data_IF_324922999732
#
_entry.id   IF_324922999732
#
_cell.length_a   1.000
_cell.length_b   1.000
_cell.length_c   1.000
_cell.angle_alpha   90.00
_cell.angle_beta   90.00
_cell.angle_gamma   90.00
#
_symmetry.space_group_name_H-M   'P 1'
#
loop_
_entity.id
_entity.type
_entity.pdbx_description
1 polymer ?
#
# COMPACT_ATOMS: atom_id res chain seq x y z
N UNK A 1 33.51 16.67 21.28
CA UNK A 1 32.86 17.64 20.36
C UNK A 1 31.64 16.52 20.48
N UNK A 2 30.97 16.79 20.52
CA UNK A 2 29.06 16.18 20.41
C UNK A 2 28.55 16.62 19.15
N UNK A 3 28.17 15.72 18.59
CA UNK A 3 27.01 15.80 17.46
C UNK A 3 26.26 14.15 17.37
N UNK A 4 25.63 13.61 18.28
CA UNK A 4 24.51 12.55 17.86
C UNK A 4 23.96 12.96 16.33
N UNK A 5 24.54 11.81 15.38
CA UNK A 5 23.14 12.37 14.07
C UNK A 5 22.05 11.18 14.49
N UNK A 6 21.12 11.94 15.16
CA UNK A 6 19.57 12.24 15.11
C UNK A 6 19.14 11.22 14.19
N UNK A 7 18.41 9.71 15.16
CA UNK A 7 17.14 9.12 14.69
C UNK A 7 16.14 10.56 14.10
N UNK A 8 15.72 10.16 12.82
CA UNK A 8 14.20 10.49 12.19
C UNK A 8 13.40 9.30 12.88
N UNK A 9 12.53 9.96 13.89
CA UNK A 9 11.41 10.60 13.67
C UNK A 9 10.11 9.68 13.05
N UNK A 10 10.13 8.47 12.73
CA UNK A 10 8.63 8.98 13.67
C UNK A 10 7.82 9.60 13.10
N UNK A 11 7.36 9.52 11.82
CA UNK A 11 6.10 9.59 11.00
C UNK A 11 4.83 9.20 11.41
N UNK A 12 4.28 8.95 12.34
CA UNK A 12 2.84 8.45 12.99
C UNK A 12 1.58 8.60 11.63
N UNK A 13 1.95 7.85 10.35
CA UNK A 13 1.00 7.56 9.60
C UNK A 13 0.12 6.91 9.74
N UNK A 14 -1.07 7.54 10.37
CA UNK A 14 -2.61 6.91 10.18
C UNK A 14 -2.35 6.09 8.77
N UNK A 15 -2.10 4.84 9.17
CA UNK A 15 -1.56 3.67 8.01
C UNK A 15 -3.62 3.00 8.06
N UNK A 16 -4.42 4.01 7.97
CA UNK A 16 -5.73 3.02 7.20
C UNK A 16 -5.31 2.42 6.22
N UNK A 17 -4.67 1.18 6.61
CA UNK A 17 -4.60 0.30 4.81
C UNK A 17 -5.48 0.34 4.12
N UNK A 18 -5.33 0.38 3.00
CA UNK A 18 -6.28 0.33 1.69
C UNK A 18 -6.78 -1.41 1.65
N UNK A 19 -6.55 -2.06 2.01
CA UNK A 19 -6.03 -3.53 2.15
C UNK A 19 -6.96 -3.98 3.48
N UNK A 20 -7.87 -5.01 3.65
CA UNK A 20 -7.95 -5.43 5.06
C UNK A 20 -7.67 -6.21 5.42
N UNK A 21 -6.64 -6.04 6.50
CA UNK A 21 -5.67 -6.99 7.05
C UNK A 21 -6.19 -8.38 7.06
N UNK A 22 -7.31 -8.53 8.08
CA UNK A 22 -8.12 -9.83 8.11
C UNK A 22 -7.70 -10.80 7.03
N UNK A 23 -7.98 -10.34 6.43
CA UNK A 23 -9.21 -10.82 5.11
C UNK A 23 -7.51 -11.32 4.10
N UNK A 24 -6.55 -10.21 4.61
CA UNK A 24 -4.83 -10.66 3.73
C UNK A 24 -4.45 -11.43 4.48
N UNK A 25 -3.90 -11.75 5.57
CA UNK A 25 -4.00 -13.17 6.98
C UNK A 25 -4.69 -14.22 6.52
N UNK A 26 -6.03 -14.04 6.58
CA UNK A 26 -6.89 -15.40 6.01
C UNK A 26 -6.39 -16.14 4.76
N UNK A 27 -6.44 -15.07 3.91
CA UNK A 27 -5.56 -15.63 2.46
C UNK A 27 -3.88 -16.27 2.65
N UNK A 28 -3.32 -15.79 3.18
CA UNK A 28 -2.25 -16.07 3.51
C UNK A 28 -1.51 -17.31 4.35
N UNK A 29 -2.58 -17.68 5.34
CA UNK A 29 -3.15 -18.76 6.06
C UNK A 29 -3.17 -19.76 5.19
N UNK A 30 -4.43 -19.69 4.48
CA UNK A 30 -4.77 -20.53 3.16
C UNK A 30 -3.95 -21.54 2.62
N UNK A 31 -2.74 -20.07 2.32
CA UNK A 31 -1.59 -20.98 1.30
C UNK A 31 -0.92 -21.69 2.56
N UNK A 32 -1.17 -21.92 3.59
CA UNK A 32 -0.15 -22.50 4.61
C UNK A 32 1.38 -21.64 4.66
N UNK A 33 1.14 -20.65 4.45
CA UNK A 33 2.46 -19.13 4.54
C UNK A 33 1.83 -18.42 6.07
N UNK A 34 2.91 -18.14 6.71
CA UNK A 34 3.01 -17.17 8.02
C UNK A 34 3.15 -15.65 7.29
N UNK A 35 2.46 -14.91 8.04
CA UNK A 35 2.73 -13.22 7.65
C UNK A 35 3.28 -11.96 8.35
N UNK A 36 4.19 -11.95 7.71
CA UNK A 36 5.26 -10.45 8.66
C UNK A 36 4.15 -9.62 8.88
N UNK A 37 4.97 -9.10 9.75
CA UNK A 37 4.36 -7.39 9.74
C UNK A 37 3.77 -6.22 8.58
N UNK A 38 5.28 -6.44 7.61
CA UNK A 38 5.42 -5.37 6.92
C UNK A 38 4.73 -5.61 5.93
N UNK A 39 4.81 -6.79 5.78
CA UNK A 39 3.46 -7.37 4.25
C UNK A 39 2.48 -6.77 4.09
N UNK A 40 1.71 -6.10 5.03
CA UNK A 40 0.66 -5.35 4.48
C UNK A 40 0.85 -3.76 4.12
N UNK A 41 1.91 -3.74 5.13
CA UNK A 41 2.96 -2.37 4.10
C UNK A 41 2.87 -2.04 2.63
N UNK A 42 3.68 -3.06 2.69
CA UNK A 42 4.20 -3.39 1.31
C UNK A 42 2.96 -3.77 0.09
N UNK A 43 2.22 -4.25 0.80
CA UNK A 43 0.76 -4.89 0.05
C UNK A 43 0.37 -3.30 -0.40
N UNK A 44 -0.12 -2.46 0.42
CA UNK A 44 -0.78 -1.17 0.59
C UNK A 44 -0.09 -0.33 -0.51
N UNK A 45 1.18 -0.05 -0.35
CA UNK A 45 1.76 0.58 -1.33
C UNK A 45 1.62 -0.31 -2.81
N UNK A 46 1.87 -1.32 -3.08
CA UNK A 46 1.60 -1.73 -4.11
C UNK A 46 0.43 -1.35 -4.95
N UNK A 47 -0.84 -1.79 -4.18
CA UNK A 47 -2.42 -1.26 -4.13
C UNK A 47 -2.13 -0.15 -4.85
N UNK A 48 -1.52 0.95 -4.00
CA UNK A 48 -1.64 2.62 -4.33
C UNK A 48 -0.71 2.69 -5.41
N UNK A 49 0.16 2.12 -5.96
CA UNK A 49 0.92 2.05 -7.38
C UNK A 49 0.34 1.67 -8.20
N UNK A 50 -0.46 0.71 -8.25
CA UNK A 50 -2.06 -0.12 -9.35
C UNK A 50 -2.49 1.37 -9.71
N UNK A 51 -3.20 1.67 -8.38
CA UNK A 51 -4.47 2.79 -8.61
C UNK A 51 -3.54 4.14 -9.31
N UNK A 52 -2.63 4.18 -8.85
CA UNK A 52 -2.56 5.71 -8.79
C UNK A 52 -2.28 5.83 -10.90
N UNK A 53 -1.50 4.37 -11.21
CA UNK A 53 -1.20 4.31 -12.74
C UNK A 53 -2.73 4.39 -13.66
N UNK A 54 -3.67 3.64 -12.67
CA UNK A 54 -4.91 3.71 -13.38
C UNK A 54 -5.28 4.99 -13.71
N UNK A 55 -5.28 5.71 -12.41
CA UNK A 55 -5.99 7.19 -12.23
C UNK A 55 -5.18 7.82 -13.11
N UNK A 56 -3.92 8.21 -13.91
CA UNK A 56 -3.16 8.12 -15.26
C UNK A 56 -3.93 8.00 -15.84
N UNK A 57 -3.81 6.81 -16.62
CA UNK A 57 -4.50 6.34 -17.65
C UNK A 57 -5.72 6.90 -17.78
N UNK A 58 -6.99 6.82 -16.78
CA UNK A 58 -7.83 6.96 -16.89
C UNK A 58 -7.86 9.04 -17.58
N UNK A 59 -7.20 9.65 -16.45
CA UNK A 59 -7.08 10.91 -16.73
C UNK A 59 -6.59 11.23 -17.99
N UNK A 60 -5.20 10.47 -18.81
CA UNK A 60 -5.44 10.40 -20.05
C UNK A 60 -5.97 10.06 -21.05
N UNK A 61 -6.92 9.44 -20.72
CA UNK A 61 -8.37 9.01 -21.17
C UNK A 61 -9.71 10.18 -21.78
N UNK A 62 -8.54 11.18 -20.88
CA UNK A 62 -10.21 12.55 -20.54
C UNK A 62 -11.20 11.51 -19.54
N UNK A 63 -11.24 10.61 -19.08
CA UNK A 63 -11.74 10.31 -18.06
C UNK A 63 -11.71 10.07 -16.74
N UNK A 64 -13.10 10.55 -16.05
CA UNK A 64 -12.98 11.47 -14.14
C UNK A 64 -13.10 9.59 -13.98
N UNK A 65 -13.45 8.36 -14.29
CA UNK A 65 -13.97 7.26 -13.74
C UNK A 65 -12.66 6.24 -13.85
N UNK A 66 -12.21 6.31 -12.96
CA UNK A 66 -11.45 4.93 -13.12
C UNK A 66 -12.26 3.67 -13.69
N UNK A 67 -11.78 2.82 -14.94
CA UNK A 67 -12.65 1.57 -15.21
C UNK A 67 -11.11 0.42 -14.80
N UNK A 68 -12.02 -0.96 -14.27
CA UNK A 68 -11.18 -2.16 -14.41
C UNK A 68 -9.74 -2.31 -15.86
N UNK A 69 -10.48 -1.81 -17.16
CA UNK A 69 -9.51 -2.03 -18.34
C UNK A 69 -8.04 -0.81 -17.55
N UNK A 70 -8.18 0.42 -16.59
CA UNK A 70 -7.24 1.53 -16.33
C UNK A 70 -6.48 0.68 -15.26
N UNK A 71 -6.79 -0.53 -14.48
CA UNK A 71 -5.89 -1.41 -13.46
C UNK A 71 -4.98 -2.04 -14.59
#
# INVERSE_FOLDING_TARGET
MAKKAKKAAGGSKTNNPLVVQSKVKEFIKKNKMNCSSDVIGALTANVQGLITQGCNRAKANGRKTLRATDL
#
